data_IF_866631658361
#
_entry.id   IF_866631658361
#
_cell.length_a   1.000
_cell.length_b   1.000
_cell.length_c   1.000
_cell.angle_alpha   90.00
_cell.angle_beta   90.00
_cell.angle_gamma   90.00
#
_symmetry.space_group_name_H-M   'P 1'
#
loop_
_entity.id
_entity.type
_entity.pdbx_description
1 polymer ?
#
# COMPACT_ATOMS: atom_id res chain seq x y z
N UNK A 1 31.08 53.99 -21.24
CA UNK A 1 30.64 52.81 -19.87
C UNK A 1 29.04 52.68 -19.43
N UNK A 2 28.18 53.59 -20.08
CA UNK A 2 26.63 53.68 -19.30
C UNK A 2 26.22 52.37 -20.18
N UNK A 3 26.82 51.92 -21.51
CA UNK A 3 26.05 50.72 -22.26
C UNK A 3 26.83 49.54 -21.59
N UNK A 4 27.66 49.51 -21.02
CA UNK A 4 28.31 47.98 -20.38
C UNK A 4 27.39 47.37 -19.02
N UNK A 5 27.42 48.87 -18.10
CA UNK A 5 26.69 48.30 -17.08
C UNK A 5 25.26 48.05 -17.44
N UNK A 6 24.67 48.59 -18.46
CA UNK A 6 23.13 48.18 -18.66
C UNK A 6 22.92 46.85 -19.15
N UNK A 7 23.84 46.32 -19.95
CA UNK A 7 24.16 44.66 -20.21
C UNK A 7 24.80 44.05 -19.54
N UNK A 8 25.48 44.52 -18.15
CA UNK A 8 26.13 43.84 -17.32
C UNK A 8 24.53 43.02 -15.78
N UNK A 9 24.12 44.24 -16.23
CA UNK A 9 22.72 44.27 -15.41
C UNK A 9 21.75 43.38 -15.65
N UNK A 10 21.30 43.73 -17.17
CA UNK A 10 20.48 42.56 -17.77
C UNK A 10 20.99 40.86 -18.06
N UNK A 11 22.43 40.85 -18.11
CA UNK A 11 22.97 39.78 -17.99
C UNK A 11 22.60 39.12 -16.69
N UNK A 12 22.57 39.64 -15.43
CA UNK A 12 22.91 38.96 -14.21
C UNK A 12 20.98 38.82 -13.62
N UNK A 13 20.29 39.93 -14.31
CA UNK A 13 18.64 39.30 -14.09
C UNK A 13 18.28 38.65 -14.47
N UNK A 14 18.44 38.09 -16.34
CA UNK A 14 18.36 37.04 -16.70
C UNK A 14 19.08 35.98 -16.32
N UNK A 15 20.12 35.87 -15.71
CA UNK A 15 20.19 34.72 -15.06
C UNK A 15 20.06 34.11 -13.64
N UNK A 16 19.07 35.03 -12.84
CA UNK A 16 18.07 35.19 -12.04
C UNK A 16 17.06 34.54 -12.00
N UNK A 17 16.56 35.14 -13.37
CA UNK A 17 14.96 34.83 -14.14
C UNK A 17 14.71 33.45 -14.12
N UNK A 18 16.21 33.36 -15.47
CA UNK A 18 16.04 31.68 -15.80
C UNK A 18 15.86 30.55 -14.61
N UNK A 19 17.35 31.32 -13.18
CA UNK A 19 17.64 30.10 -12.31
C UNK A 19 16.19 29.64 -11.71
N UNK A 20 15.29 30.85 -11.35
CA UNK A 20 14.25 30.77 -10.51
C UNK A 20 12.95 30.22 -11.78
N UNK A 21 13.13 30.20 -13.03
CA UNK A 21 12.42 29.61 -14.24
C UNK A 21 12.69 27.97 -13.93
N UNK A 22 13.74 27.61 -13.74
CA UNK A 22 14.16 26.19 -13.48
C UNK A 22 13.83 25.53 -12.46
N UNK A 23 13.91 26.51 -11.65
CA UNK A 23 13.62 26.00 -10.23
C UNK A 23 11.86 25.27 -9.95
N UNK A 24 11.21 26.46 -10.56
CA UNK A 24 10.20 26.14 -10.73
C UNK A 24 9.37 25.27 -11.66
N UNK A 25 10.09 24.84 -12.87
CA UNK A 25 9.67 23.71 -13.52
C UNK A 25 10.01 22.57 -12.72
N UNK A 26 11.53 22.19 -12.19
CA UNK A 26 11.59 21.50 -11.44
C UNK A 26 10.95 20.72 -10.30
N UNK A 27 10.25 21.63 -9.46
CA UNK A 27 9.27 21.47 -8.57
C UNK A 27 7.94 20.66 -9.28
N UNK A 28 7.60 21.49 -10.34
CA UNK A 28 6.36 21.16 -11.10
C UNK A 28 6.40 19.76 -11.55
N UNK A 29 7.39 19.41 -12.37
CA UNK A 29 8.10 17.83 -12.76
C UNK A 29 8.25 16.75 -11.54
N UNK A 30 9.09 17.26 -10.74
CA UNK A 30 9.22 16.60 -9.17
C UNK A 30 7.41 15.94 -8.52
N UNK A 31 6.82 17.02 -8.18
CA UNK A 31 5.58 17.08 -7.54
C UNK A 31 4.16 16.76 -8.61
N UNK A 32 3.86 16.88 -9.81
CA UNK A 32 3.21 16.96 -11.14
C UNK A 32 2.95 15.83 -11.96
N UNK A 33 4.39 15.96 -12.38
CA UNK A 33 4.67 15.13 -13.94
C UNK A 33 4.84 13.55 -13.41
N UNK A 34 5.87 13.57 -12.37
CA UNK A 34 6.34 12.49 -12.12
C UNK A 34 5.25 11.29 -11.45
N UNK A 35 4.70 12.42 -10.37
CA UNK A 35 3.18 11.39 -9.89
C UNK A 35 2.68 10.92 -10.53
N UNK A 36 2.24 11.79 -11.77
CA UNK A 36 1.03 11.21 -12.72
C UNK A 36 1.58 10.29 -13.82
N UNK A 37 2.90 10.15 -14.29
CA UNK A 37 3.22 9.32 -15.11
C UNK A 37 3.60 7.89 -14.11
N UNK A 38 4.03 7.74 -12.87
CA UNK A 38 3.84 6.83 -12.45
C UNK A 38 2.34 5.99 -12.23
N UNK A 39 1.52 6.90 -12.15
CA UNK A 39 0.16 6.76 -12.21
C UNK A 39 -0.56 6.00 -13.92
N UNK A 40 -0.22 6.53 -14.79
CA UNK A 40 -0.57 6.18 -16.00
C UNK A 40 0.12 5.02 -16.15
N UNK A 41 1.66 4.77 -16.09
CA UNK A 41 2.66 3.50 -15.98
C UNK A 41 2.16 2.04 -15.31
N UNK A 42 1.86 2.45 -14.21
CA UNK A 42 1.91 1.10 -13.35
C UNK A 42 0.17 0.53 -12.73
N UNK A 43 -0.50 1.49 -13.69
CA UNK A 43 -2.20 0.64 -13.71
C UNK A 43 -2.03 -0.62 -13.80
N UNK A 44 -1.91 -1.73 -13.65
CA UNK A 44 -2.05 -2.96 -14.07
C UNK A 44 -2.13 -3.59 -12.91
N UNK A 45 -2.26 -2.90 -11.51
CA UNK A 45 -3.20 -3.90 -10.30
C UNK A 45 -3.36 -2.68 -9.26
N UNK A 46 -4.98 -2.61 -9.24
CA UNK A 46 -5.58 -1.64 -8.32
C UNK A 46 -5.75 -2.36 -7.29
N UNK A 47 -5.49 -2.08 -5.69
CA UNK A 47 -5.33 -2.77 -4.48
C UNK A 47 -6.54 -2.44 -3.61
N UNK A 48 -6.94 -0.96 -3.99
CA UNK A 48 -7.86 -0.54 -3.13
C UNK A 48 -8.84 -1.24 -2.57
N UNK A 49 -9.60 -0.85 -1.55
CA UNK A 49 -10.26 -1.29 -1.23
C UNK A 49 -10.59 -2.69 -0.21
N UNK A 50 -11.56 -2.98 0.37
CA UNK A 50 -11.50 -3.66 1.70
C UNK A 50 -11.47 -5.53 1.18
N UNK A 51 -10.48 -5.94 2.13
CA UNK A 51 -9.79 -7.00 1.75
C UNK A 51 -10.46 -8.01 3.29
N UNK A 52 -9.97 -9.22 2.90
CA UNK A 52 -10.11 -10.18 3.64
C UNK A 52 -9.79 -11.70 4.08
N UNK A 53 -8.95 -11.58 5.32
CA UNK A 53 -8.26 -12.81 5.18
C UNK A 53 -8.71 -14.08 4.95
N UNK A 54 -8.52 -15.09 4.11
CA UNK A 54 -8.75 -16.34 3.95
C UNK A 54 -7.73 -17.33 4.50
N UNK A 55 -7.64 -18.23 5.65
CA UNK A 55 -7.31 -19.15 5.95
C UNK A 55 -7.87 -20.62 6.03
N UNK A 56 -7.25 -20.92 4.77
CA UNK A 56 -7.59 -22.55 4.20
C UNK A 56 -7.34 -23.28 5.30
N UNK A 57 -8.41 -24.06 5.70
CA UNK A 57 -8.52 -25.13 6.76
C UNK A 57 -9.48 -25.54 7.54
N UNK A 58 -10.11 -26.03 7.80
CA UNK A 58 -11.26 -26.54 9.04
C UNK A 58 -11.07 -26.28 10.57
N UNK A 59 -10.42 -25.31 10.65
CA UNK A 59 -10.51 -24.72 11.96
C UNK A 59 -11.61 -23.50 12.31
N UNK A 60 -12.36 -23.63 13.14
CA UNK A 60 -13.64 -22.85 13.44
C UNK A 60 -12.85 -21.47 13.30
N UNK A 61 -13.28 -20.32 12.03
CA UNK A 61 -12.51 -18.85 12.09
C UNK A 61 -13.28 -18.27 12.90
N UNK A 62 -11.99 -18.42 14.78
CA UNK A 62 -13.04 -17.99 16.12
C UNK A 62 -12.14 -16.15 15.78
N UNK A 63 -11.51 -15.83 14.73
CA UNK A 63 -11.07 -14.29 14.19
C UNK A 63 -11.18 -14.51 13.16
N UNK A 64 -11.48 -12.81 12.16
CA UNK A 64 -12.14 -12.30 11.44
C UNK A 64 -10.96 -10.69 11.19
N UNK A 65 -10.34 -11.03 10.50
CA UNK A 65 -9.29 -10.15 9.76
C UNK A 65 -9.63 -9.09 8.27
N UNK A 66 -9.74 -8.29 8.66
CA UNK A 66 -10.20 -7.30 7.64
C UNK A 66 -9.06 -6.15 7.62
N UNK A 67 -8.91 -5.83 6.22
CA UNK A 67 -7.80 -4.48 6.00
C UNK A 67 -8.20 -3.71 4.69
N UNK A 68 -8.30 -2.21 5.43
CA UNK A 68 -9.37 -1.37 4.46
C UNK A 68 -7.76 -0.72 3.71
N UNK A 69 -7.65 -0.69 2.43
CA UNK A 69 -6.46 -0.23 1.59
C UNK A 69 -6.59 0.55 0.78
N UNK A 70 -6.04 1.43 1.11
CA UNK A 70 -6.10 2.79 0.33
C UNK A 70 -4.57 2.97 -0.36
N UNK A 71 -4.82 2.86 -1.81
CA UNK A 71 -3.36 3.21 -3.07
C UNK A 71 -3.31 4.37 -3.51
N UNK A 72 -1.85 4.66 -3.47
CA UNK A 72 -1.68 5.83 -4.32
C UNK A 72 -0.45 5.50 -4.70
N UNK A 73 -0.21 5.28 -6.21
CA UNK A 73 0.89 5.31 -7.50
C UNK A 73 0.48 3.41 -7.38
N UNK A 74 2.24 3.39 -6.69
CA UNK A 74 2.55 2.16 -6.16
C UNK A 74 2.46 1.83 -4.30
N UNK A 75 2.27 3.38 -3.52
CA UNK A 75 2.04 3.09 -2.41
C UNK A 75 0.43 2.77 -1.97
N UNK A 76 0.65 2.28 -0.90
CA UNK A 76 -0.40 1.68 -0.04
C UNK A 76 -0.41 2.06 1.29
N UNK A 77 -1.36 2.67 2.07
CA UNK A 77 -1.81 2.84 3.45
C UNK A 77 -3.41 2.18 3.84
N UNK A 78 -3.55 1.95 4.99
CA UNK A 78 -4.41 1.28 5.41
C UNK A 78 -4.45 1.10 6.44
N UNK A 79 -5.75 0.39 7.59
CA UNK A 79 -5.81 0.13 8.50
C UNK A 79 -6.35 -1.58 8.55
N UNK A 80 -5.93 -2.35 9.49
CA UNK A 80 -6.24 -3.79 9.55
C UNK A 80 -6.85 -3.85 10.89
N UNK A 81 -8.53 -3.98 10.99
CA UNK A 81 -8.68 -4.42 12.19
C UNK A 81 -8.84 -6.42 12.64
N UNK A 82 -8.47 -6.97 13.12
CA UNK A 82 -8.80 -7.74 13.82
C UNK A 82 -10.02 -8.04 14.39
N UNK A 83 -10.79 -8.35 14.37
CA UNK A 83 -12.10 -9.09 15.37
C UNK A 83 -11.98 -10.43 15.97
N UNK A 84 -11.65 -10.39 17.43
CA UNK A 84 -11.99 -11.64 18.11
C UNK A 84 -12.95 -11.44 18.70
N UNK A 85 -13.50 -12.31 20.25
CA UNK A 85 -14.48 -12.63 21.05
C UNK A 85 -14.26 -11.46 22.13
N UNK A 86 -12.47 -11.08 22.23
CA UNK A 86 -12.25 -9.96 23.05
C UNK A 86 -12.55 -8.93 22.73
N UNK A 87 -12.91 -8.25 21.29
CA UNK A 87 -13.54 -7.61 20.88
C UNK A 87 -12.40 -6.80 19.42
N UNK A 88 -12.67 -6.17 18.89
CA UNK A 88 -11.50 -4.93 17.88
C UNK A 88 -10.03 -4.79 17.88
N UNK A 89 -9.16 -5.10 17.70
CA UNK A 89 -7.51 -4.79 17.76
C UNK A 89 -7.73 -3.68 16.37
N UNK A 90 -6.88 -2.44 16.25
CA UNK A 90 -6.83 -1.85 14.90
C UNK A 90 -4.95 -1.78 14.82
N UNK A 91 -4.64 -2.13 13.66
CA UNK A 91 -3.10 -1.74 13.18
C UNK A 91 -3.12 -0.71 12.04
N UNK A 92 -2.21 -0.37 11.71
CA UNK A 92 -1.60 0.59 11.09
C UNK A 92 -0.90 -0.20 9.76
N UNK A 93 -1.46 -0.33 8.11
CA UNK A 93 -1.04 -1.20 7.24
C UNK A 93 -0.17 -0.03 6.29
N UNK A 94 1.31 -0.25 6.12
CA UNK A 94 1.84 0.55 5.10
C UNK A 94 2.57 -0.53 3.89
N UNK A 95 2.95 0.27 2.21
CA UNK A 95 3.03 -0.85 1.81
C UNK A 95 3.30 -0.26 0.60
N UNK A 96 3.60 -1.56 -0.33
CA UNK A 96 3.57 -0.86 -2.06
C UNK A 96 3.28 -2.14 -2.98
N UNK A 97 2.88 -1.73 -4.23
CA UNK A 97 2.61 -2.65 -5.47
C UNK A 97 3.81 -2.47 -6.24
N UNK A 98 4.68 -3.64 -6.77
CA UNK A 98 5.09 -3.57 -7.89
C UNK A 98 5.47 -4.51 -8.51
N UNK A 99 4.88 -4.99 -10.13
CA UNK A 99 4.87 -6.21 -10.77
C UNK A 99 4.15 -7.28 -10.30
N UNK A 100 2.47 -7.00 -9.79
CA UNK A 100 1.50 -7.81 -9.37
C UNK A 100 2.06 -8.07 -8.59
N UNK A 101 3.02 -7.94 -7.42
CA UNK A 101 3.61 -8.44 -5.98
C UNK A 101 3.06 -6.97 -5.15
N UNK A 102 2.26 -7.19 -4.11
CA UNK A 102 1.80 -6.81 -2.88
C UNK A 102 3.08 -6.64 -1.36
N UNK A 103 3.34 -5.22 -0.88
CA UNK A 103 4.16 -5.97 0.43
C UNK A 103 3.35 -5.13 0.72
N UNK A 104 2.59 -5.38 1.92
CA UNK A 104 2.23 -4.98 3.23
C UNK A 104 2.99 -4.99 4.49
N UNK A 105 3.15 -3.85 5.46
CA UNK A 105 4.10 -3.97 7.00
C UNK A 105 2.72 -3.50 7.65
N UNK A 106 2.35 -4.06 8.54
CA UNK A 106 1.97 -3.78 9.75
C UNK A 106 2.55 -3.46 11.09
N UNK A 107 1.84 -2.27 11.86
CA UNK A 107 2.58 -1.95 12.95
C UNK A 107 1.20 -1.68 14.06
N UNK A 108 1.51 -1.71 15.10
CA UNK A 108 0.71 -1.44 16.11
C UNK A 108 0.73 0.28 16.55
N UNK A 109 -0.58 0.63 16.50
CA UNK A 109 -0.43 2.32 17.15
C UNK A 109 0.33 2.52 18.19
N UNK A 110 0.52 1.69 19.19
CA UNK A 110 1.04 1.15 20.12
C UNK A 110 2.61 0.90 20.11
N UNK A 111 3.61 1.84 20.35
CA UNK A 111 5.55 1.57 20.03
C UNK A 111 6.10 1.02 20.59
N UNK A 112 5.51 0.56 22.33
CA UNK A 112 6.05 -0.25 23.07
C UNK A 112 5.96 -1.40 22.87
N UNK A 113 4.81 -2.37 22.43
CA UNK A 113 4.91 -3.73 22.41
C UNK A 113 5.48 -3.93 20.44
N UNK A 114 5.91 -4.80 20.91
CA UNK A 114 6.86 -5.71 19.86
C UNK A 114 5.92 -6.52 18.80
N UNK A 115 5.68 -6.36 17.54
CA UNK A 115 4.68 -6.83 16.90
C UNK A 115 5.00 -6.49 15.43
N UNK A 116 5.96 -6.75 14.46
CA UNK A 116 5.82 -6.50 13.47
C UNK A 116 5.63 -7.91 12.61
N UNK A 117 4.24 -7.35 11.61
CA UNK A 117 4.01 -8.33 10.97
C UNK A 117 4.04 -7.92 9.38
N UNK A 118 4.62 -8.69 8.14
CA UNK A 118 4.74 -8.52 6.82
C UNK A 118 4.32 -9.34 6.21
N UNK A 119 3.10 -8.70 4.75
CA UNK A 119 2.74 -9.52 4.30
C UNK A 119 3.27 -9.67 2.75
N UNK A 120 3.98 -10.28 2.04
CA UNK A 120 4.32 -10.35 0.75
C UNK A 120 3.06 -11.81 0.14
N UNK A 121 2.72 -10.47 -0.81
CA UNK A 121 1.35 -11.34 -2.18
C UNK A 121 1.60 -11.17 -3.09
N UNK A 122 0.87 -11.50 -3.69
CA UNK A 122 1.03 -11.71 -5.63
C UNK A 122 -0.60 -11.78 -5.58
N UNK A 123 -0.97 -10.88 -6.58
CA UNK A 123 -2.20 -11.11 -7.31
C UNK A 123 -2.94 -12.03 -8.42
N UNK A 124 -3.30 -13.01 -7.78
CA UNK A 124 -3.86 -14.05 -8.69
C UNK A 124 -5.46 -13.74 -8.96
N UNK A 125 -6.16 -14.41 -9.76
CA UNK A 125 -7.58 -14.53 -10.37
C UNK A 125 -8.03 -13.13 -10.79
N UNK A 126 -7.45 -12.48 -11.59
CA UNK A 126 -7.27 -11.05 -11.94
C UNK A 126 -7.61 -9.85 -10.89
N UNK A 127 -6.85 -10.29 -10.18
CA UNK A 127 -6.58 -9.13 -9.29
C UNK A 127 -7.46 -9.08 -7.85
N UNK A 128 -8.97 -10.29 -7.80
CA UNK A 128 -9.40 -10.20 -7.10
C UNK A 128 -9.07 -10.81 -5.70
N UNK A 129 -7.75 -11.72 -5.74
CA UNK A 129 -7.24 -12.26 -4.51
C UNK A 129 -5.57 -12.15 -4.98
N UNK A 130 -5.41 -12.22 -3.58
CA UNK A 130 -4.08 -12.09 -3.21
C UNK A 130 -3.25 -13.25 -2.08
N UNK A 131 -2.49 -13.80 -2.82
CA UNK A 131 -1.91 -15.46 -2.43
C UNK A 131 -0.43 -14.95 -2.10
N UNK A 132 -0.03 -15.30 -0.77
CA UNK A 132 1.54 -15.87 -0.68
C UNK A 132 1.91 -16.13 0.50
N UNK A 133 2.59 -15.24 1.60
CA UNK A 133 2.88 -15.10 2.96
C UNK A 133 3.36 -13.96 3.92
N UNK A 134 2.56 -14.64 5.15
CA UNK A 134 2.59 -13.47 6.07
C UNK A 134 3.95 -14.22 6.76
N UNK A 135 4.38 -13.23 7.45
CA UNK A 135 5.58 -13.30 8.15
C UNK A 135 5.39 -12.52 9.36
N UNK A 136 5.91 -12.84 10.11
CA UNK A 136 5.90 -12.43 11.94
C UNK A 136 7.61 -12.84 12.68
N UNK A 137 7.77 -11.55 13.68
CA UNK A 137 8.56 -11.94 14.56
C UNK A 137 7.88 -12.81 15.61
N UNK A 138 7.97 -14.02 16.21
CA UNK A 138 7.25 -14.48 17.16
C UNK A 138 7.80 -14.56 18.52
N UNK A 139 7.14 -13.93 19.15
CA UNK A 139 8.68 -13.30 20.72
C UNK A 139 8.57 -14.76 21.47
N UNK A 140 7.46 -15.58 21.23
CA UNK A 140 7.54 -16.93 22.23
C UNK A 140 8.80 -17.63 21.84
N UNK A 141 8.81 -18.05 20.80
CA UNK A 141 10.27 -18.97 19.72
C UNK A 141 11.38 -17.66 19.75
N UNK A 142 11.19 -16.75 19.59
CA UNK A 142 12.53 -15.63 19.06
C UNK A 142 12.77 -15.79 18.04
N UNK A 143 12.10 -16.09 16.83
CA UNK A 143 11.96 -16.42 15.50
C UNK A 143 11.31 -15.76 14.58
N UNK A 144 11.80 -15.46 13.40
CA UNK A 144 11.05 -15.12 12.30
C UNK A 144 10.06 -16.57 11.53
N UNK A 145 8.72 -16.55 11.78
CA UNK A 145 7.91 -17.24 11.26
C UNK A 145 6.84 -16.82 10.07
N UNK A 146 6.68 -17.90 9.00
CA UNK A 146 6.10 -17.46 7.94
C UNK A 146 4.96 -18.25 7.87
N UNK A 147 3.42 -17.85 7.48
CA UNK A 147 2.81 -19.16 6.98
C UNK A 147 2.24 -18.72 5.40
N UNK A 148 1.28 -19.88 4.60
CA UNK A 148 0.52 -19.34 3.58
C UNK A 148 -0.57 -18.59 4.27
N UNK A 149 -0.97 -17.58 3.64
CA UNK A 149 -2.38 -17.03 3.20
C UNK A 149 -1.95 -15.92 2.11
N UNK A 150 -3.49 -15.83 2.07
CA UNK A 150 -4.48 -15.40 1.17
C UNK A 150 -5.66 -14.23 1.48
N UNK A 151 -5.86 -13.04 0.64
CA UNK A 151 -6.75 -12.17 0.85
C UNK A 151 -7.86 -12.28 -0.20
N UNK A 152 -8.91 -12.14 0.24
CA UNK A 152 -10.27 -12.04 -0.68
C UNK A 152 -10.58 -10.69 -0.72
N UNK A 153 -11.17 -10.12 -1.95
CA UNK A 153 -11.93 -8.56 -1.83
C UNK A 153 -13.09 -8.81 -1.09
N UNK A 154 -13.62 -8.08 -0.07
CA UNK A 154 -15.18 -8.39 0.22
C UNK A 154 -16.30 -8.52 -0.70
N UNK A 155 -15.73 -7.05 -1.59
CA UNK A 155 -17.22 -6.65 -2.58
C UNK A 155 -17.52 -8.24 -3.44
N UNK A 156 -16.82 -9.25 -3.44
CA UNK A 156 -17.06 -9.82 -4.75
C UNK A 156 -16.91 -11.55 -3.66
N UNK A 157 -16.95 -11.82 -2.67
CA UNK A 157 -17.09 -12.87 -1.84
C UNK A 157 -18.58 -13.04 -1.17
N UNK A 158 -19.61 -12.17 -1.60
CA UNK A 158 -20.85 -12.13 -1.63
C UNK A 158 -21.90 -13.17 -2.63
N UNK A 159 -20.76 -13.63 -3.46
CA UNK A 159 -21.84 -14.24 -4.24
C UNK A 159 -21.35 -15.93 -4.17
N UNK A 160 -20.65 -16.12 -3.40
CA UNK A 160 -20.62 -18.05 -3.81
C UNK A 160 -21.07 -18.73 -2.44
N UNK A 161 -21.40 -18.00 -1.70
CA UNK A 161 -22.33 -18.57 -0.57
C UNK A 161 -23.80 -18.78 -0.58
N UNK A 162 -25.06 -19.04 -1.91
CA UNK A 162 -26.11 -19.91 -1.66
C UNK A 162 -26.01 -21.59 -1.86
N UNK A 163 -26.47 -22.16 -0.58
CA UNK A 163 -26.96 -23.37 -0.28
C UNK A 163 -27.26 -24.29 -0.73
N UNK A 164 -26.54 -24.83 -1.39
CA UNK A 164 -27.50 -25.94 -2.51
C UNK A 164 -28.25 -26.62 -1.51
N UNK A 165 -29.63 -26.41 -1.91
CA UNK A 165 -31.01 -27.03 -1.87
C UNK A 165 -30.88 -28.25 -0.59
N UNK A 166 -32.20 -27.85 -0.37
CA UNK A 166 -32.79 -28.86 0.75
C UNK A 166 -33.83 -28.81 -0.18
N UNK A 167 -33.72 -30.25 -0.47
CA UNK A 167 -34.98 -31.18 -0.69
C UNK A 167 -35.05 -32.72 -0.76
#
# INVERSE_FOLDING_TARGET
MEEISINLILGIVSGIITSFLIFAALQVIQKIVLPWYKDLTYSDLVIDGDWEDVTDGDVEVTQRILHKLDQKGNSITGVTELIDESGSKTMEVTGFVRNGTVVLNFQRKDKQKLGVMTYLLKAVEDGSKLSGHALWYDISSSEIRSIENSLVRKDRSVQKAEPIGAS
#
